data_IF_329371451374
#
_entry.id   IF_329371451374
#
_cell.length_a   1.000
_cell.length_b   1.000
_cell.length_c   1.000
_cell.angle_alpha   90.00
_cell.angle_beta   90.00
_cell.angle_gamma   90.00
#
_symmetry.space_group_name_H-M   'P 1'
#
loop_
_entity.id
_entity.type
_entity.pdbx_description
1 polymer ?
#
# COMPACT_ATOMS: atom_id res chain seq x y z
N UNK A 1 -20.22 -24.36 52.07
CA UNK A 1 -19.40 -23.14 53.27
C UNK A 1 -18.49 -22.80 52.03
N UNK A 2 -19.25 -21.38 51.05
CA UNK A 2 -18.97 -20.23 50.17
C UNK A 2 -17.62 -19.84 50.54
N UNK A 3 -16.32 -19.71 49.86
CA UNK A 3 -15.33 -18.73 49.79
C UNK A 3 -15.64 -17.57 49.52
N UNK A 4 -16.44 -16.80 50.21
CA UNK A 4 -16.18 -15.43 49.75
C UNK A 4 -14.56 -14.45 49.95
N UNK A 5 -14.12 -14.38 48.43
CA UNK A 5 -13.42 -13.72 48.41
C UNK A 5 -13.34 -12.14 48.38
N UNK A 6 -12.61 -11.56 49.23
CA UNK A 6 -12.77 -10.14 49.78
C UNK A 6 -13.14 -8.99 48.50
N UNK A 7 -14.06 -7.89 48.81
CA UNK A 7 -13.75 -7.22 47.24
C UNK A 7 -12.51 -6.91 46.86
N UNK A 8 -11.80 -6.00 48.37
CA UNK A 8 -10.62 -5.18 47.79
C UNK A 8 -9.32 -6.25 47.48
N UNK A 9 -9.63 -7.61 47.91
CA UNK A 9 -8.49 -8.79 46.86
C UNK A 9 -9.40 -9.07 45.12
N UNK A 10 -10.35 -8.26 44.96
CA UNK A 10 -10.81 -8.27 43.80
C UNK A 10 -10.70 -7.01 42.81
N UNK A 11 -10.41 -5.90 43.76
CA UNK A 11 -10.13 -4.63 43.20
C UNK A 11 -9.05 -4.71 42.91
N UNK A 12 -7.36 -5.60 43.98
CA UNK A 12 -6.03 -5.59 43.59
C UNK A 12 -5.71 -6.50 42.48
N UNK A 13 -6.30 -7.48 42.29
CA UNK A 13 -6.51 -7.91 40.73
C UNK A 13 -6.44 -7.14 39.54
N UNK A 14 -7.06 -6.20 39.44
CA UNK A 14 -7.73 -5.58 38.38
C UNK A 14 -6.56 -4.69 38.20
N UNK A 15 -5.37 -4.31 38.88
CA UNK A 15 -4.51 -3.46 38.76
C UNK A 15 -3.45 -4.00 38.48
N UNK A 16 -3.39 -5.11 38.32
CA UNK A 16 -1.92 -5.69 38.26
C UNK A 16 -1.39 -5.45 36.90
N UNK A 17 -0.25 -4.77 36.56
CA UNK A 17 -0.13 -4.38 35.53
C UNK A 17 1.06 -6.06 34.91
N UNK A 18 -0.02 -6.71 33.96
CA UNK A 18 0.57 -7.90 33.37
C UNK A 18 2.45 -7.38 33.02
N UNK A 19 3.32 -7.55 33.55
CA UNK A 19 4.32 -7.24 33.24
C UNK A 19 4.98 -8.62 31.98
N UNK A 20 4.40 -8.30 30.56
CA UNK A 20 4.01 -8.97 29.09
C UNK A 20 5.54 -9.39 29.13
N UNK A 21 6.14 -10.31 28.90
CA UNK A 21 7.74 -10.60 28.57
C UNK A 21 7.87 -10.82 27.34
N UNK A 22 9.19 -10.07 26.97
CA UNK A 22 9.50 -8.99 25.56
C UNK A 22 8.62 -10.13 24.43
N UNK A 23 9.09 -11.66 24.26
CA UNK A 23 7.87 -12.21 23.39
C UNK A 23 6.52 -11.88 23.32
N UNK A 24 6.11 -11.78 24.53
CA UNK A 24 4.64 -11.59 24.35
C UNK A 24 4.33 -10.06 23.90
N UNK A 25 4.84 -9.48 24.57
CA UNK A 25 5.07 -7.69 23.94
C UNK A 25 5.48 -7.64 22.48
N UNK A 26 6.38 -8.55 22.03
CA UNK A 26 6.13 -8.04 20.41
C UNK A 26 5.36 -9.36 19.92
N UNK A 27 4.50 -10.26 19.84
CA UNK A 27 3.48 -10.59 19.59
C UNK A 27 2.55 -9.65 19.13
N UNK A 28 2.07 -9.02 20.74
CA UNK A 28 1.19 -8.16 20.54
C UNK A 28 1.22 -6.99 19.63
N UNK A 29 2.59 -6.43 19.50
CA UNK A 29 2.76 -5.55 18.56
C UNK A 29 2.73 -5.89 16.96
N UNK A 30 3.25 -7.37 16.83
CA UNK A 30 3.00 -8.11 15.45
C UNK A 30 1.69 -7.50 14.99
N UNK A 31 0.78 -8.49 15.86
CA UNK A 31 -0.76 -8.27 15.68
C UNK A 31 -1.10 -7.38 15.87
N UNK A 32 -0.66 -6.11 15.99
CA UNK A 32 -1.25 -4.17 16.08
C UNK A 32 -0.56 -3.76 14.68
N UNK A 33 0.87 -4.39 14.66
CA UNK A 33 1.27 -3.96 13.17
C UNK A 33 0.87 -5.02 11.61
N UNK A 34 -0.11 -5.73 11.73
CA UNK A 34 -0.56 -6.58 10.86
C UNK A 34 -1.53 -5.31 10.52
N UNK A 35 -1.52 -4.93 9.37
CA UNK A 35 -2.50 -4.15 8.40
C UNK A 35 -3.54 -5.52 8.53
N UNK A 36 -4.98 -4.89 8.98
CA UNK A 36 -6.12 -5.83 8.31
C UNK A 36 -5.89 -6.15 7.21
N UNK A 37 -6.35 -7.97 7.10
CA UNK A 37 -5.84 -8.40 5.83
C UNK A 37 -6.41 -7.96 4.27
N UNK A 38 -7.66 -7.15 4.47
CA UNK A 38 -8.37 -6.22 3.56
C UNK A 38 -7.19 -5.33 2.85
N UNK A 39 -6.53 -4.24 3.96
CA UNK A 39 -5.25 -3.41 3.56
C UNK A 39 -4.45 -4.15 2.88
N UNK A 40 -3.86 -5.32 3.81
CA UNK A 40 -2.62 -6.48 3.15
C UNK A 40 -3.15 -6.35 1.35
N UNK A 41 -4.15 -6.56 0.91
CA UNK A 41 -4.44 -7.18 -0.05
C UNK A 41 -4.62 -5.44 -0.59
N UNK A 42 -5.65 -4.76 -0.40
CA UNK A 42 -5.47 -3.18 -0.82
C UNK A 42 -4.19 -2.82 -1.51
N UNK A 43 -2.93 -3.19 -0.30
CA UNK A 43 -1.35 -2.49 -0.64
C UNK A 43 -0.62 -3.21 -1.73
N UNK A 44 -0.78 -4.65 -1.83
CA UNK A 44 -0.66 -5.86 -3.07
C UNK A 44 -0.88 -5.29 -3.99
N UNK A 45 -2.03 -4.73 -4.57
CA UNK A 45 -3.15 -4.13 -5.68
C UNK A 45 -2.38 -3.22 -5.73
N UNK A 46 -2.06 -2.50 -4.91
CA UNK A 46 -1.61 -0.69 -5.20
C UNK A 46 -0.04 -0.69 -5.81
N UNK A 47 0.80 -1.64 -4.90
CA UNK A 47 2.13 -2.12 -4.98
C UNK A 47 2.06 -3.09 -6.82
N UNK A 48 1.29 -3.77 -7.59
CA UNK A 48 1.12 -4.72 -8.70
C UNK A 48 0.63 -3.35 -9.41
N UNK A 49 0.36 -2.43 -9.41
CA UNK A 49 -0.17 -1.81 -10.10
C UNK A 49 1.15 -0.49 -10.68
N UNK A 50 1.70 -0.01 -9.75
CA UNK A 50 2.65 0.75 -9.72
C UNK A 50 4.08 0.45 -10.39
N UNK A 51 4.18 -1.00 -9.83
CA UNK A 51 4.62 -1.70 -10.46
C UNK A 51 4.88 -2.15 -11.77
N UNK A 52 3.68 -2.36 -12.34
CA UNK A 52 3.47 -2.48 -13.71
C UNK A 52 3.46 -1.48 -14.64
N UNK A 53 3.12 -0.57 -14.42
CA UNK A 53 2.80 1.22 -14.57
C UNK A 53 4.24 1.41 -14.92
N UNK A 54 5.32 1.36 -13.84
CA UNK A 54 6.77 1.78 -13.72
C UNK A 54 7.43 0.38 -14.80
N UNK A 55 7.21 -0.27 -14.49
CA UNK A 55 8.12 -1.86 -15.81
C UNK A 55 7.78 -1.19 -17.34
N UNK A 56 6.73 -1.25 -17.24
CA UNK A 56 6.13 -0.81 -18.93
C UNK A 56 6.13 0.15 -19.76
N UNK A 57 6.17 1.48 -18.81
CA UNK A 57 5.95 3.29 -19.31
C UNK A 57 6.40 3.56 -20.88
N UNK A 58 7.38 2.31 -21.02
CA UNK A 58 8.32 2.91 -22.52
C UNK A 58 8.16 1.41 -23.38
N UNK A 59 7.26 0.64 -23.24
CA UNK A 59 6.90 -0.59 -23.44
C UNK A 59 6.13 0.12 -24.65
N UNK A 60 6.27 -0.16 -25.67
CA UNK A 60 5.67 0.29 -27.75
C UNK A 60 4.75 -1.05 -28.05
N UNK A 61 5.08 -2.44 -27.99
CA UNK A 61 4.12 -3.55 -28.31
C UNK A 61 3.77 -4.06 -27.87
N UNK A 62 2.41 -5.07 -28.21
CA UNK A 62 2.25 -6.13 -27.40
C UNK A 62 1.65 -5.93 -25.97
N UNK A 63 1.34 -7.15 -25.42
CA UNK A 63 1.25 -7.43 -24.06
C UNK A 63 1.97 -6.33 -22.56
N UNK A 64 2.78 -5.80 -23.21
CA UNK A 64 3.52 -4.87 -22.30
C UNK A 64 2.29 -3.70 -22.54
N UNK A 65 2.53 -3.27 -23.45
CA UNK A 65 1.76 -2.03 -23.74
C UNK A 65 0.75 -1.92 -23.31
N UNK A 66 0.31 -3.17 -23.81
CA UNK A 66 -1.64 -3.10 -22.56
C UNK A 66 -1.58 -3.69 -21.58
N UNK A 67 -0.52 -4.13 -20.49
CA UNK A 67 -0.37 -3.87 -18.72
C UNK A 67 -0.19 -2.68 -18.62
N UNK A 68 0.59 -1.97 -19.43
CA UNK A 68 1.26 -0.02 -18.98
C UNK A 68 -0.32 0.45 -18.86
N UNK A 69 -1.03 0.57 -20.17
CA UNK A 69 -1.89 1.16 -20.46
C UNK A 69 -3.45 0.62 -19.18
N UNK A 70 -3.49 -0.74 -18.69
CA UNK A 70 -4.52 -1.01 -18.38
C UNK A 70 -4.39 -0.54 -16.61
N UNK A 71 -3.37 -0.51 -16.53
CA UNK A 71 -2.47 0.15 -15.22
C UNK A 71 -2.67 1.42 -15.27
N UNK A 72 -2.21 2.49 -15.78
CA UNK A 72 -2.74 3.67 -16.06
C UNK A 72 -3.81 4.06 -16.27
N UNK A 73 -4.91 3.48 -16.91
CA UNK A 73 -6.26 3.43 -16.76
C UNK A 73 -6.89 3.72 -15.46
N UNK A 74 -6.76 2.63 -14.63
CA UNK A 74 -7.11 2.34 -13.40
C UNK A 74 -6.39 3.28 -12.27
N UNK A 75 -5.12 3.88 -12.76
CA UNK A 75 -4.34 4.75 -11.61
C UNK A 75 -5.11 6.15 -12.03
N UNK A 76 -5.92 6.48 -12.98
CA UNK A 76 -6.33 7.28 -13.31
C UNK A 76 -8.17 7.69 -13.46
N UNK A 77 -8.53 6.59 -13.37
CA UNK A 77 -9.79 6.41 -13.21
C UNK A 77 -10.32 7.67 -12.06
N UNK A 78 -11.82 8.23 -12.23
CA UNK A 78 -11.83 9.42 -11.23
C UNK A 78 -13.07 8.52 -10.20
N UNK A 79 -13.55 7.72 -10.81
CA UNK A 79 -14.63 7.23 -10.22
C UNK A 79 -14.75 6.33 -9.01
N UNK A 80 -15.39 6.20 -7.99
CA UNK A 80 -15.15 5.67 -7.03
C UNK A 80 -16.53 3.92 -6.17
N UNK A 81 -16.81 3.80 -7.50
CA UNK A 81 -17.70 2.80 -7.68
C UNK A 81 -17.32 1.35 -7.02
N UNK A 82 -16.02 1.25 -7.13
CA UNK A 82 -15.36 -0.09 -6.93
C UNK A 82 -14.73 -0.15 -5.67
N UNK A 83 -14.80 -1.21 -4.71
CA UNK A 83 -13.88 -1.46 -3.09
C UNK A 83 -12.31 -1.53 -3.71
N UNK A 84 -11.97 -1.36 -4.86
CA UNK A 84 -10.56 -1.53 -5.34
C UNK A 84 -10.47 -0.60 -6.42
N UNK A 85 -11.19 0.20 -6.72
CA UNK A 85 -10.94 1.62 -7.34
C UNK A 85 -9.10 2.35 -6.75
N UNK A 86 -8.82 3.02 -7.46
CA UNK A 86 -7.49 3.88 -6.88
C UNK A 86 -7.94 4.18 -5.74
N UNK A 87 -8.94 5.25 -6.02
CA UNK A 87 -8.93 6.51 -4.75
C UNK A 87 -9.37 5.33 -4.09
N UNK A 88 -10.53 4.75 -3.47
CA UNK A 88 -10.84 3.55 -2.23
C UNK A 88 -9.71 2.97 -1.66
N UNK A 89 -8.78 2.59 -2.32
CA UNK A 89 -7.23 2.00 -2.04
C UNK A 89 -6.59 3.10 -1.30
N UNK A 90 -6.34 3.91 -1.83
CA UNK A 90 -5.81 5.10 -1.55
C UNK A 90 -6.18 5.67 0.19
N UNK A 91 -7.47 5.74 -0.17
CA UNK A 91 -8.06 6.68 1.02
C UNK A 91 -8.00 5.01 1.77
N UNK A 92 -8.03 4.19 1.98
CA UNK A 92 -8.22 3.30 3.13
C UNK A 92 -6.80 2.79 3.60
N UNK A 93 -5.26 3.11 2.83
CA UNK A 93 -4.10 3.24 3.26
C UNK A 93 -3.76 4.18 3.75
N UNK A 94 -4.91 5.39 3.49
CA UNK A 94 -3.85 7.01 4.39
C UNK A 94 -3.02 7.80 3.23
N UNK A 95 -3.38 7.06 1.83
CA UNK A 95 -2.37 8.17 1.18
C UNK A 95 -3.12 9.10 0.45
N UNK A 96 -2.99 10.30 -0.18
CA UNK A 96 -3.32 11.29 -0.52
C UNK A 96 -3.57 10.81 -2.51
N UNK A 97 -4.55 10.51 -3.29
CA UNK A 97 -4.68 9.91 -4.85
C UNK A 97 -4.19 10.68 -5.52
N UNK A 98 -4.59 12.10 -5.44
CA UNK A 98 -3.77 13.20 -6.01
C UNK A 98 -2.57 13.03 -6.42
N UNK A 99 -2.05 13.29 -5.07
CA UNK A 99 -0.27 13.43 -4.58
C UNK A 99 0.45 12.03 -5.31
N UNK A 100 -0.34 10.39 -5.33
CA UNK A 100 0.57 9.30 -5.71
C UNK A 100 0.24 9.44 -7.58
N UNK A 101 -0.84 10.22 -8.11
CA UNK A 101 -0.96 10.30 -9.12
C UNK A 101 -0.24 11.14 -9.92
N UNK A 102 0.10 12.58 -9.36
CA UNK A 102 0.93 13.60 -9.63
C UNK A 102 2.43 12.88 -9.97
N UNK A 103 2.23 12.29 -8.76
CA UNK A 103 3.96 11.84 -8.67
C UNK A 103 4.75 10.85 -10.20
N UNK A 104 3.42 9.77 -10.17
CA UNK A 104 3.69 9.06 -11.34
C UNK A 104 3.59 9.37 -13.05
N UNK A 105 2.56 10.49 -12.69
CA UNK A 105 2.78 11.53 -14.36
C UNK A 105 4.01 11.96 -14.17
N UNK A 106 4.50 12.78 -13.53
CA UNK A 106 5.70 13.04 -13.55
C UNK A 106 7.16 12.67 -13.63
N UNK A 107 6.89 11.34 -12.84
CA UNK A 107 8.07 10.05 -12.99
C UNK A 107 8.19 9.43 -14.70
N UNK A 108 6.77 9.06 -14.89
CA UNK A 108 6.93 8.89 -16.58
C UNK A 108 7.58 9.83 -17.09
N UNK A 109 6.78 11.30 -17.42
CA UNK A 109 7.74 12.11 -18.41
C UNK A 109 9.06 12.44 -18.05
N UNK A 110 9.76 12.12 -16.67
CA UNK A 110 11.07 12.14 -16.67
C UNK A 110 11.77 10.70 -17.43
N UNK A 111 10.64 9.61 -17.30
CA UNK A 111 11.49 8.31 -17.33
C UNK A 111 11.39 8.15 -18.79
N UNK A 112 10.62 9.68 -19.89
CA UNK A 112 10.20 8.97 -21.18
C UNK A 112 11.47 10.26 -21.97
N UNK A 113 11.70 11.42 -20.94
CA UNK A 113 12.62 12.07 -21.81
C UNK A 113 14.34 11.87 -21.69
N UNK A 114 14.35 11.11 -20.89
CA UNK A 114 15.80 10.60 -20.12
C UNK A 114 15.82 9.48 -21.45
N UNK A 115 15.08 8.51 -21.88
CA UNK A 115 15.08 7.28 -23.14
C UNK A 115 15.26 8.73 -24.69
N UNK A 116 14.62 9.36 -24.67
CA UNK A 116 14.75 10.29 -25.83
C UNK A 116 15.87 10.49 -26.28
N UNK A 117 16.51 10.79 -25.10
CA UNK A 117 18.14 11.73 -25.16
C UNK A 117 19.24 10.74 -25.03
N UNK A 118 18.96 9.53 -24.80
CA UNK A 118 19.82 8.28 -24.88
C UNK A 118 19.66 7.76 -26.27
N UNK A 119 18.88 7.49 -27.50
CA UNK A 119 18.51 7.22 -28.25
C UNK A 119 19.19 8.13 -29.09
N UNK A 120 18.88 9.51 -29.33
CA UNK A 120 19.31 10.44 -30.20
C UNK A 120 21.24 10.61 -29.70
N UNK A 121 21.53 10.03 -28.88
CA UNK A 121 23.30 10.12 -28.52
C UNK A 121 23.52 8.62 -29.89
N UNK A 122 23.06 7.75 -29.74
CA UNK A 122 23.18 5.97 -30.13
C UNK A 122 23.04 6.59 -31.50
N UNK A 123 21.95 7.53 -32.08
CA UNK A 123 21.84 7.53 -33.63
C UNK A 123 22.90 8.59 -34.01
N UNK A 124 23.68 8.88 -33.37
CA UNK A 124 24.97 9.66 -34.06
C UNK A 124 26.13 9.38 -33.47
N UNK A 125 26.03 7.70 -33.88
CA UNK A 125 27.58 7.23 -33.73
C UNK A 125 27.21 6.40 -35.07
#
# INVERSE_FOLDING_TARGET
MENGLSVDEKVGSLFQSDTLIPAQYFETLRSKAQLEPEKDLMLAVLKDAVTCFQKYVAARIGKRKRMFRDAEEWVLEEEKDWLFSFNNICGALGFDPQYIRKGLVRWKEERLAGKNTARLKHSRR
#
